data_IF_321420332533
#
_entry.id   IF_321420332533
#
_cell.length_a   1.000
_cell.length_b   1.000
_cell.length_c   1.000
_cell.angle_alpha   90.00
_cell.angle_beta   90.00
_cell.angle_gamma   90.00
#
_symmetry.space_group_name_H-M   'P 1'
#
loop_
_entity.id
_entity.type
_entity.pdbx_description
1 polymer ?
#
# COMPACT_ATOMS: atom_id res chain seq x y z
N UNK A 1 5.72 -36.22 -22.56
CA UNK A 1 5.44 -35.46 -21.37
C UNK A 1 6.53 -34.53 -21.64
N UNK A 2 6.05 -33.49 -21.42
CA UNK A 2 6.80 -31.81 -21.02
C UNK A 2 6.39 -32.07 -19.72
N UNK A 3 7.87 -32.08 -18.74
CA UNK A 3 7.09 -32.10 -17.36
C UNK A 3 7.33 -30.19 -16.84
N UNK A 4 5.93 -30.26 -17.18
CA UNK A 4 5.51 -28.60 -16.93
C UNK A 4 5.78 -28.21 -15.97
N UNK A 5 6.45 -27.23 -14.83
CA UNK A 5 7.34 -27.51 -13.73
C UNK A 5 5.94 -25.87 -13.52
N UNK A 6 5.44 -25.99 -12.58
CA UNK A 6 4.84 -25.19 -11.63
C UNK A 6 5.24 -24.19 -11.35
N UNK A 7 4.24 -23.04 -11.12
CA UNK A 7 4.94 -21.97 -10.73
C UNK A 7 3.93 -21.20 -9.48
N UNK A 8 4.50 -20.04 -8.88
CA UNK A 8 3.66 -19.33 -8.25
C UNK A 8 3.92 -17.80 -8.52
N UNK A 9 2.66 -17.78 -8.22
CA UNK A 9 2.61 -15.94 -8.29
C UNK A 9 2.21 -15.41 -7.40
N UNK A 10 3.19 -14.33 -6.93
CA UNK A 10 2.72 -13.12 -6.02
C UNK A 10 1.91 -12.11 -6.05
N UNK A 11 0.59 -12.07 -5.89
CA UNK A 11 -0.18 -10.95 -6.53
C UNK A 11 -0.55 -9.92 -5.86
N UNK A 12 -0.55 -8.87 -6.23
CA UNK A 12 -0.63 -7.55 -5.61
C UNK A 12 -2.70 -7.43 -5.71
N UNK A 13 -3.43 -7.71 -5.22
CA UNK A 13 -4.60 -8.20 -5.05
C UNK A 13 -5.38 -6.56 -5.50
N UNK A 14 -4.31 -5.32 -5.34
CA UNK A 14 -4.67 -4.21 -4.77
C UNK A 14 -5.74 -3.60 -3.62
N UNK A 15 -6.04 -2.28 -3.25
CA UNK A 15 -6.75 -1.87 -2.29
C UNK A 15 -7.64 -2.30 -1.49
N UNK A 16 -8.77 -2.80 -2.90
CA UNK A 16 -10.09 -2.89 -2.25
C UNK A 16 -10.64 -3.40 -4.04
N UNK A 17 -11.01 -2.12 -4.55
CA UNK A 17 -11.82 -1.77 -5.65
C UNK A 17 -11.33 -2.88 -6.85
N UNK A 18 -11.97 -3.97 -7.03
CA UNK A 18 -11.47 -5.21 -8.34
C UNK A 18 -10.81 -4.73 -9.37
N UNK A 19 -11.65 -3.73 -10.05
CA UNK A 19 -11.10 -2.68 -10.94
C UNK A 19 -9.49 -1.84 -10.80
N UNK A 20 -8.99 -1.63 -9.87
CA UNK A 20 -7.50 -1.53 -9.50
C UNK A 20 -6.78 -2.94 -9.45
N UNK A 21 -7.22 -3.60 -9.82
CA UNK A 21 -6.15 -5.13 -10.09
C UNK A 21 -5.61 -4.88 -11.74
N UNK A 22 -4.42 -5.34 -11.61
CA UNK A 22 -3.93 -5.37 -12.83
C UNK A 22 -4.26 -5.82 -13.86
N UNK A 23 -4.43 -5.79 -15.22
CA UNK A 23 -4.41 -6.93 -16.09
C UNK A 23 -3.69 -7.97 -15.91
N UNK A 24 -2.27 -7.86 -15.58
CA UNK A 24 -1.25 -8.78 -15.18
C UNK A 24 -1.80 -9.74 -14.37
N UNK A 25 -2.22 -9.39 -13.10
CA UNK A 25 -2.87 -10.04 -11.88
C UNK A 25 -3.73 -10.85 -12.37
N UNK A 26 -4.70 -10.36 -12.92
CA UNK A 26 -6.12 -10.62 -13.70
C UNK A 26 -5.80 -12.09 -14.57
N UNK A 27 -5.15 -11.64 -15.66
CA UNK A 27 -4.73 -12.66 -16.40
C UNK A 27 -4.03 -14.24 -15.82
N UNK A 28 -3.28 -14.12 -14.58
CA UNK A 28 -2.74 -15.34 -13.92
C UNK A 28 -4.18 -15.64 -12.89
N UNK A 29 -5.09 -14.88 -12.67
CA UNK A 29 -6.65 -16.05 -11.93
C UNK A 29 -6.66 -16.49 -12.73
N UNK A 30 -6.94 -16.14 -13.80
CA UNK A 30 -8.15 -16.95 -15.34
C UNK A 30 -7.56 -18.27 -15.34
N UNK A 31 -5.92 -18.71 -15.21
CA UNK A 31 -5.41 -19.42 -15.79
C UNK A 31 -4.86 -20.13 -14.15
N UNK A 32 -4.83 -19.81 -13.15
CA UNK A 32 -4.61 -20.42 -11.91
C UNK A 32 -5.08 -21.73 -11.58
N UNK A 33 -4.54 -22.70 -11.27
CA UNK A 33 -5.11 -24.22 -10.30
C UNK A 33 -5.74 -23.51 -9.55
N UNK A 34 -4.56 -22.99 -8.27
CA UNK A 34 -5.25 -22.81 -6.89
C UNK A 34 -5.02 -21.27 -6.90
N UNK A 35 -5.98 -20.63 -6.09
CA UNK A 35 -5.94 -18.97 -5.27
C UNK A 35 -5.72 -19.33 -4.03
N UNK A 36 -4.38 -18.40 -3.39
CA UNK A 36 -4.41 -18.48 -1.96
C UNK A 36 -4.33 -17.14 -1.78
N UNK A 37 -5.63 -16.40 -0.82
CA UNK A 37 -5.79 -14.94 -0.96
C UNK A 37 -5.92 -14.67 0.95
N UNK A 38 -5.23 -13.54 0.81
CA UNK A 38 -5.31 -13.21 1.84
C UNK A 38 -6.64 -12.51 2.61
N UNK A 39 -7.40 -13.26 3.14
CA UNK A 39 -9.25 -13.39 3.05
C UNK A 39 -9.07 -12.42 4.06
N UNK A 40 -8.34 -11.64 4.93
CA UNK A 40 -8.85 -10.48 5.87
C UNK A 40 -8.45 -9.31 5.48
N UNK A 41 -7.81 -9.20 4.42
CA UNK A 41 -7.54 -7.80 3.44
C UNK A 41 -7.62 -7.77 2.40
N UNK A 42 -7.98 -8.85 1.46
CA UNK A 42 -8.16 -8.65 0.26
C UNK A 42 -10.00 -8.77 0.46
N UNK A 43 -10.06 -7.76 -0.81
CA UNK A 43 -11.66 -8.32 -1.30
C UNK A 43 -12.00 -8.77 -1.81
N UNK A 44 -13.19 -10.00 -1.20
CA UNK A 44 -14.29 -11.32 -2.07
C UNK A 44 -13.70 -11.07 -3.66
N UNK A 45 -14.24 -9.96 -3.76
CA UNK A 45 -14.55 -9.99 -5.37
C UNK A 45 -13.58 -10.34 -6.54
N UNK A 46 -12.26 -9.89 -6.00
CA UNK A 46 -10.57 -10.55 -6.21
C UNK A 46 -11.22 -11.98 -6.76
N UNK A 47 -11.78 -13.05 -6.16
CA UNK A 47 -12.01 -14.71 -7.02
C UNK A 47 -12.43 -14.53 -7.38
N UNK A 48 -13.57 -13.76 -8.07
CA UNK A 48 -14.27 -13.78 -9.33
C UNK A 48 -13.93 -13.78 -10.39
N UNK A 49 -12.54 -13.27 -10.46
CA UNK A 49 -11.35 -13.17 -11.67
C UNK A 49 -10.88 -14.56 -11.43
N UNK A 50 -11.16 -15.76 -11.00
CA UNK A 50 -10.22 -16.76 -10.76
C UNK A 50 -10.60 -17.45 -11.94
N UNK A 51 -9.70 -18.77 -12.63
CA UNK A 51 -10.41 -19.63 -12.72
C UNK A 51 -11.72 -20.51 -12.23
N UNK A 52 -12.69 -21.09 -12.72
CA UNK A 52 -14.04 -21.40 -12.33
C UNK A 52 -13.51 -22.53 -11.84
N UNK A 53 -12.44 -23.31 -11.79
CA UNK A 53 -12.15 -24.62 -11.86
C UNK A 53 -11.05 -24.42 -10.54
N UNK A 54 -10.42 -23.79 -10.65
CA UNK A 54 -9.17 -23.41 -9.03
C UNK A 54 -10.02 -23.74 -8.21
N UNK A 55 -9.01 -24.04 -6.99
CA UNK A 55 -9.60 -24.26 -5.97
C UNK A 55 -9.33 -23.16 -4.90
N UNK A 56 -9.68 -22.38 -3.89
CA UNK A 56 -9.59 -21.17 -3.77
C UNK A 56 -9.49 -21.79 -1.92
N UNK A 57 -8.19 -20.96 -1.54
CA UNK A 57 -7.97 -20.87 0.00
C UNK A 57 -7.89 -19.54 0.98
N UNK A 58 -8.53 -19.64 1.67
CA UNK A 58 -8.53 -18.11 2.54
C UNK A 58 -7.05 -18.61 3.44
N UNK A 59 -6.08 -17.28 3.58
CA UNK A 59 -4.93 -17.29 4.33
C UNK A 59 -4.73 -17.36 5.93
N UNK A 60 -6.04 -16.64 6.21
CA UNK A 60 -6.23 -15.66 7.67
C UNK A 60 -5.87 -16.93 8.81
N UNK A 61 -6.48 -18.28 8.37
CA UNK A 61 -5.96 -19.55 9.01
C UNK A 61 -4.56 -19.98 9.04
N UNK A 62 -4.23 -20.02 8.20
CA UNK A 62 -2.92 -20.81 7.48
C UNK A 62 -1.82 -19.96 8.19
N UNK A 63 -0.94 -20.90 8.55
CA UNK A 63 0.63 -20.75 9.79
C UNK A 63 1.60 -20.76 7.66
N UNK A 64 2.43 -20.32 8.14
CA UNK A 64 3.64 -20.54 6.85
C UNK A 64 4.09 -21.33 6.27
N UNK A 65 4.09 -22.56 7.55
CA UNK A 65 4.30 -24.14 6.89
C UNK A 65 3.24 -24.78 6.17
N UNK A 66 1.83 -24.81 6.56
CA UNK A 66 0.62 -24.71 5.85
C UNK A 66 0.84 -24.43 4.76
N UNK A 67 0.61 -22.95 4.36
CA UNK A 67 0.87 -22.39 3.19
C UNK A 67 1.92 -22.65 2.40
N UNK A 68 2.92 -22.75 2.40
CA UNK A 68 4.04 -23.03 1.33
C UNK A 68 4.26 -24.21 1.76
N UNK A 69 2.98 -25.67 2.23
CA UNK A 69 2.67 -26.68 1.83
C UNK A 69 2.18 -27.30 0.92
N UNK A 70 0.96 -26.22 0.55
CA UNK A 70 -0.08 -26.03 -0.37
C UNK A 70 0.85 -25.62 -1.64
N UNK A 71 1.74 -24.39 -2.04
CA UNK A 71 2.18 -23.78 -2.39
C UNK A 71 3.64 -25.01 -3.53
N UNK A 72 4.11 -25.41 -2.35
CA UNK A 72 4.91 -26.87 -3.03
C UNK A 72 4.47 -27.94 -3.78
N UNK A 73 3.35 -28.30 -3.30
CA UNK A 73 2.57 -29.49 -3.36
C UNK A 73 1.90 -29.44 -5.30
N UNK A 74 1.24 -27.94 -5.09
CA UNK A 74 0.66 -27.33 -6.52
C UNK A 74 1.92 -27.66 -7.34
N UNK A 75 2.77 -27.17 -6.66
CA UNK A 75 4.00 -26.66 -7.81
C UNK A 75 4.93 -27.81 -8.26
N UNK A 76 4.45 -29.31 -7.55
CA UNK A 76 5.08 -30.22 -7.83
C UNK A 76 4.26 -31.10 -8.89
N UNK A 77 2.98 -30.73 -8.80
CA UNK A 77 2.06 -31.17 -9.92
C UNK A 77 2.03 -30.69 -11.16
N UNK A 78 2.58 -28.90 -11.67
CA UNK A 78 2.70 -28.77 -12.47
C UNK A 78 1.71 -27.57 -12.37
N UNK A 79 0.92 -27.29 -11.59
CA UNK A 79 0.30 -26.38 -11.32
C UNK A 79 0.40 -24.50 -11.18
N UNK A 80 -0.28 -23.98 -11.36
CA UNK A 80 0.00 -22.87 -11.12
C UNK A 80 -0.85 -22.27 -10.01
N UNK A 81 -0.03 -21.50 -9.03
CA UNK A 81 -0.57 -21.19 -7.56
C UNK A 81 -0.77 -19.20 -7.67
N UNK A 82 -1.68 -18.92 -7.72
CA UNK A 82 -2.00 -17.30 -7.33
C UNK A 82 -1.78 -17.21 -5.99
N UNK A 83 -0.84 -16.96 -5.39
CA UNK A 83 -0.65 -15.82 -4.60
C UNK A 83 -1.15 -14.54 -4.05
N UNK A 84 -2.30 -14.12 -3.51
CA UNK A 84 -3.08 -12.87 -3.42
C UNK A 84 -2.54 -12.01 -2.59
N UNK A 85 -2.01 -11.29 -2.50
CA UNK A 85 -1.75 -10.16 -1.01
C UNK A 85 -2.69 -9.17 -1.14
N UNK A 86 -2.66 -8.15 0.08
CA UNK A 86 -3.49 -6.98 0.03
C UNK A 86 -2.36 -5.90 -0.69
N UNK A 87 -3.27 -4.91 -1.28
CA UNK A 87 -1.79 -4.01 -1.74
C UNK A 87 -1.03 -4.31 -3.51
N UNK A 88 0.18 -4.28 -2.54
CA UNK A 88 1.17 -4.96 -3.07
C UNK A 88 1.95 -5.82 -2.28
N UNK A 89 2.79 -6.57 -2.86
CA UNK A 89 3.05 -7.70 -2.26
C UNK A 89 4.59 -7.04 -1.93
N UNK A 90 5.23 -6.04 -2.06
CA UNK A 90 6.34 -5.56 -1.56
C UNK A 90 6.13 -4.89 -0.30
N UNK A 91 5.15 -4.29 -0.05
CA UNK A 91 4.64 -3.39 0.71
C UNK A 91 4.12 -4.38 1.94
N UNK A 92 4.86 -4.94 2.84
CA UNK A 92 4.38 -5.44 4.48
C UNK A 92 3.63 -6.79 3.64
N UNK A 93 4.14 -7.35 2.82
CA UNK A 93 3.18 -8.47 2.24
C UNK A 93 3.91 -10.09 3.01
N UNK A 94 5.29 -9.87 3.77
CA UNK A 94 5.17 -10.62 4.48
C UNK A 94 5.49 -12.15 3.40
N UNK A 95 6.14 -11.90 2.17
CA UNK A 95 6.57 -12.73 1.10
C UNK A 95 7.89 -13.36 1.31
N UNK A 96 8.87 -12.86 1.81
CA UNK A 96 9.95 -13.38 1.69
C UNK A 96 10.34 -14.77 2.46
N UNK A 97 9.72 -14.74 3.00
CA UNK A 97 9.88 -16.20 3.83
C UNK A 97 9.67 -17.62 3.09
N UNK A 98 8.31 -17.24 2.39
CA UNK A 98 7.47 -17.54 1.34
C UNK A 98 8.56 -18.14 -0.01
N UNK A 99 9.25 -16.80 -0.12
CA UNK A 99 10.33 -16.83 -1.61
C UNK A 99 11.34 -18.07 -1.28
N UNK A 100 12.14 -17.70 -0.03
CA UNK A 100 12.97 -18.63 0.29
C UNK A 100 12.65 -19.82 0.27
N UNK A 101 11.62 -20.39 1.03
CA UNK A 101 11.05 -22.13 1.04
C UNK A 101 11.13 -22.66 -0.32
N UNK A 102 10.20 -21.67 -1.64
CA UNK A 102 10.09 -21.60 -2.56
C UNK A 102 11.55 -22.22 -3.54
N UNK A 103 12.59 -21.70 -3.27
CA UNK A 103 13.60 -21.73 -3.62
C UNK A 103 14.41 -22.51 -3.34
N UNK A 104 14.16 -22.64 -2.44
CA UNK A 104 14.67 -23.89 -1.52
C UNK A 104 14.91 -24.97 -2.40
N UNK A 105 13.64 -25.45 -2.46
CA UNK A 105 12.89 -26.52 -3.31
C UNK A 105 12.73 -26.43 -4.88
N UNK A 106 13.60 -25.43 -5.59
CA UNK A 106 13.66 -25.20 -6.60
C UNK A 106 12.14 -25.46 -7.92
N UNK A 107 10.65 -24.59 -7.11
CA UNK A 107 9.89 -24.13 -7.52
C UNK A 107 10.34 -22.08 -7.70
N UNK A 108 9.94 -22.21 -9.26
CA UNK A 108 10.25 -21.47 -10.11
C UNK A 108 8.84 -20.35 -9.50
N UNK A 109 9.10 -18.46 -9.08
CA UNK A 109 8.12 -17.69 -8.50
C UNK A 109 8.22 -16.71 -9.09
N UNK A 110 7.39 -15.81 -9.35
CA UNK A 110 7.28 -14.22 -9.85
C UNK A 110 6.26 -13.78 -8.83
N UNK A 111 6.64 -11.97 -8.40
CA UNK A 111 5.95 -10.90 -8.00
C UNK A 111 5.10 -10.20 -9.22
N UNK A 112 4.08 -9.97 -9.05
CA UNK A 112 2.77 -9.24 -9.76
C UNK A 112 2.82 -8.45 -8.76
N UNK A 113 3.39 -6.78 -9.22
CA UNK A 113 2.95 -5.87 -8.75
C UNK A 113 1.04 -5.23 -8.64
N UNK A 114 0.96 -4.86 -7.55
CA UNK A 114 -0.49 -4.19 -7.42
C UNK A 114 -0.44 -2.72 -7.08
N UNK A 115 -1.57 -2.14 -6.69
CA UNK A 115 -1.79 -1.01 -6.55
C UNK A 115 -2.01 -0.61 -4.55
N UNK A 116 -1.22 -0.16 -4.53
CA UNK A 116 -0.88 -0.03 -2.47
C UNK A 116 -2.14 0.80 -2.50
N UNK A 117 -2.31 0.72 -1.06
CA UNK A 117 -3.78 1.34 -0.07
C UNK A 117 -2.95 3.00 -0.62
N UNK A 118 -1.48 3.06 -0.50
CA UNK A 118 -1.19 4.24 -0.34
C UNK A 118 -1.50 4.98 -1.35
N UNK A 119 -1.46 4.76 -2.69
CA UNK A 119 -1.93 5.70 -4.45
C UNK A 119 -3.17 5.50 -4.10
N UNK A 120 -4.04 4.15 -3.70
CA UNK A 120 -5.50 4.63 -3.57
C UNK A 120 -5.64 5.65 -2.87
N UNK A 121 -5.50 5.94 -1.36
CA UNK A 121 -5.88 6.86 -0.72
C UNK A 121 -5.24 8.23 -0.93
N UNK A 122 -4.23 8.27 -1.79
CA UNK A 122 -3.93 9.72 -2.29
C UNK A 122 -4.87 10.15 -3.52
N UNK A 123 -5.24 8.95 -4.18
CA UNK A 123 -6.38 8.90 -5.32
C UNK A 123 -7.86 9.82 -4.70
N UNK A 124 -8.40 8.89 -3.23
CA UNK A 124 -9.59 9.17 -2.93
C UNK A 124 -9.01 10.56 -2.34
N UNK A 125 -8.14 11.24 -1.75
CA UNK A 125 -7.81 12.46 -1.18
C UNK A 125 -7.77 13.80 -2.15
N UNK A 126 -7.61 13.29 -3.64
CA UNK A 126 -7.29 13.74 -4.74
C UNK A 126 -6.15 14.98 -4.11
N UNK A 127 -5.12 14.47 -3.99
CA UNK A 127 -4.03 14.86 -3.81
C UNK A 127 -2.83 14.17 -4.59
N UNK A 128 -1.69 15.30 -4.62
CA UNK A 128 -0.12 14.47 -4.64
C UNK A 128 0.70 13.86 -3.76
N UNK A 129 1.33 13.22 -3.36
CA UNK A 129 2.24 13.23 -2.41
C UNK A 129 3.46 13.81 -2.47
N UNK A 130 3.67 14.06 -3.45
CA UNK A 130 4.78 15.24 -3.85
C UNK A 130 4.58 16.41 -4.27
N UNK A 131 4.55 17.16 -3.31
CA UNK A 131 3.67 18.78 -3.40
C UNK A 131 4.84 19.65 -4.00
N UNK A 132 5.01 20.04 -4.65
CA UNK A 132 6.31 21.10 -4.66
C UNK A 132 6.07 22.50 -4.14
N UNK A 133 6.99 23.09 -3.44
CA UNK A 133 7.10 23.94 -2.71
C UNK A 133 6.89 23.47 -0.36
N UNK A 134 6.29 21.78 -0.55
CA UNK A 134 5.75 21.26 0.06
C UNK A 134 6.27 19.99 0.85
N UNK A 135 6.45 18.83 -0.08
CA UNK A 135 7.08 17.91 0.27
C UNK A 135 7.49 17.26 -1.16
N UNK A 136 8.53 16.97 -0.84
CA UNK A 136 9.70 16.52 -2.42
C UNK A 136 9.38 14.61 -2.41
N UNK A 137 9.26 14.23 -0.65
CA UNK A 137 10.04 13.11 -0.43
C UNK A 137 8.58 12.44 0.42
N UNK A 138 8.45 10.94 0.48
CA UNK A 138 7.48 9.87 0.88
C UNK A 138 8.46 9.62 1.69
N UNK A 139 7.81 8.90 2.69
CA UNK A 139 8.50 8.00 3.87
C UNK A 139 6.98 6.89 4.15
N UNK A 140 7.04 5.74 3.42
CA UNK A 140 6.55 4.15 3.87
C UNK A 140 6.50 3.64 5.31
N UNK A 141 6.14 3.74 6.36
CA UNK A 141 6.68 3.40 7.45
C UNK A 141 5.26 2.37 8.17
N UNK A 142 5.82 2.45 9.50
CA UNK A 142 4.61 2.03 10.51
C UNK A 142 5.34 2.31 12.06
N UNK A 143 4.71 2.43 13.08
CA UNK A 143 4.65 2.62 14.21
C UNK A 143 4.89 1.23 14.89
N UNK A 144 6.55 1.42 16.18
CA UNK A 144 6.72 0.04 16.11
C UNK A 144 5.82 -0.24 17.44
N UNK A 145 5.90 -1.88 17.02
CA UNK A 145 4.71 -2.61 17.73
C UNK A 145 5.16 -3.38 18.62
N UNK A 146 4.40 -5.10 18.31
CA UNK A 146 4.64 -5.79 18.95
C UNK A 146 6.52 -6.99 18.02
N UNK A 147 6.44 -6.06 16.74
CA UNK A 147 7.48 -6.35 16.11
C UNK A 147 8.46 -5.03 16.04
N UNK A 148 9.53 -5.09 16.79
CA UNK A 148 10.35 -4.07 16.77
C UNK A 148 10.65 -3.22 15.55
N UNK A 149 11.26 -2.28 15.35
CA UNK A 149 11.32 -1.58 14.40
C UNK A 149 13.29 -1.42 14.59
N UNK A 150 13.94 -1.51 13.45
CA UNK A 150 15.41 -0.92 13.40
C UNK A 150 15.74 -0.09 14.02
N UNK A 151 16.57 0.95 15.07
CA UNK A 151 17.10 1.22 16.13
C UNK A 151 17.01 2.94 15.40
N UNK A 152 17.09 2.91 14.03
CA UNK A 152 17.20 4.59 12.80
C UNK A 152 16.30 4.64 12.08
N UNK A 153 14.62 3.65 12.56
CA UNK A 153 13.71 4.24 11.92
C UNK A 153 11.98 3.96 12.65
N UNK A 154 12.22 4.42 13.41
CA UNK A 154 11.40 4.87 14.72
C UNK A 154 10.78 6.07 14.35
N UNK A 155 9.70 6.22 14.14
CA UNK A 155 8.84 7.12 14.03
C UNK A 155 9.26 8.46 13.77
N UNK A 156 9.48 8.96 15.20
CA UNK A 156 10.01 9.78 15.87
C UNK A 156 11.14 10.70 14.54
N UNK A 157 11.76 9.19 14.62
CA UNK A 157 13.49 10.02 13.91
C UNK A 157 12.78 10.16 11.91
N UNK A 158 12.31 9.39 11.56
CA UNK A 158 11.70 9.39 10.42
C UNK A 158 10.90 11.07 10.05
N UNK A 159 10.01 10.73 10.87
CA UNK A 159 9.02 12.44 11.02
C UNK A 159 10.43 13.61 10.93
N UNK A 160 11.02 13.34 11.90
CA UNK A 160 12.12 14.46 11.78
C UNK A 160 12.86 15.35 10.43
N UNK A 161 12.54 14.40 9.26
CA UNK A 161 12.41 15.11 8.16
C UNK A 161 11.70 15.93 7.14
N UNK A 162 10.42 16.13 8.45
CA UNK A 162 9.12 16.85 7.86
C UNK A 162 8.61 16.28 6.16
N UNK A 163 8.69 15.23 6.33
CA UNK A 163 8.50 14.64 5.17
C UNK A 163 7.22 14.15 5.10
N UNK A 164 6.26 14.21 3.33
CA UNK A 164 4.51 13.03 3.60
C UNK A 164 4.78 11.80 3.73
N UNK A 165 3.91 11.24 5.24
CA UNK A 165 4.23 10.69 5.97
C UNK A 165 2.97 9.00 5.79
N UNK A 166 3.13 8.01 5.41
CA UNK A 166 2.21 7.14 5.49
C UNK A 166 2.60 5.93 5.92
N UNK A 167 1.76 5.93 6.73
CA UNK A 167 2.21 5.14 7.97
C UNK A 167 1.28 3.70 8.37
N UNK A 168 1.60 2.47 7.73
CA UNK A 168 0.87 1.41 7.99
C UNK A 168 0.86 0.87 8.93
N UNK A 169 -0.31 0.14 9.01
CA UNK A 169 -0.28 -0.91 10.54
C UNK A 169 -0.19 -1.07 12.03
N UNK A 170 -0.90 1.17 12.07
CA UNK A 170 -0.59 1.79 13.23
C UNK A 170 -1.78 2.14 13.79
N UNK A 171 -2.80 2.26 12.99
CA UNK A 171 -4.06 2.77 13.47
C UNK A 171 -4.81 2.06 14.73
N UNK A 172 -4.62 1.31 15.21
CA UNK A 172 -4.71 0.74 16.82
C UNK A 172 -3.78 1.76 18.11
N UNK A 173 -2.75 2.54 17.65
CA UNK A 173 -1.60 3.29 18.58
C UNK A 173 -1.97 4.58 18.35
N UNK A 174 -2.76 5.24 17.74
CA UNK A 174 -3.18 6.61 17.17
C UNK A 174 -2.29 7.73 18.38
N UNK A 175 -3.01 7.18 19.91
CA UNK A 175 -2.15 8.11 20.77
C UNK A 175 -0.38 8.18 20.90
N UNK A 176 0.25 7.12 21.00
CA UNK A 176 1.33 6.86 20.59
C UNK A 176 2.10 7.82 19.70
N UNK A 177 1.06 7.54 18.47
CA UNK A 177 1.60 8.25 17.18
C UNK A 177 1.74 9.30 17.29
N UNK A 178 0.39 10.07 17.56
CA UNK A 178 0.78 11.39 17.37
C UNK A 178 1.64 12.14 18.81
N UNK A 179 1.82 11.42 19.56
CA UNK A 179 3.03 11.60 20.59
C UNK A 179 4.44 11.64 20.24
N UNK A 180 5.09 10.49 19.13
CA UNK A 180 6.23 10.60 18.35
C UNK A 180 6.17 11.08 17.13
N UNK A 181 5.12 12.21 16.56
CA UNK A 181 4.90 12.97 15.56
C UNK A 181 5.68 14.35 16.84
N UNK A 182 4.43 14.54 17.35
CA UNK A 182 5.23 15.77 18.13
C UNK A 182 6.58 15.64 18.96
N UNK A 183 7.59 14.91 19.50
CA UNK A 183 8.44 14.64 19.68
C UNK A 183 9.26 14.81 18.55
N UNK A 184 8.94 14.56 17.58
CA UNK A 184 9.69 15.16 15.80
C UNK A 184 9.78 16.03 15.67
N UNK A 185 8.88 17.05 16.62
CA UNK A 185 8.71 18.53 16.27
C UNK A 185 7.78 19.01 14.64
N UNK A 186 6.40 17.75 15.13
CA UNK A 186 5.45 18.54 14.03
C UNK A 186 4.39 19.38 14.79
N UNK A 187 4.03 20.72 13.95
CA UNK A 187 3.18 21.82 14.46
C UNK A 187 1.52 20.46 14.97
N UNK A 188 0.91 21.20 16.17
CA UNK A 188 -0.59 20.74 16.42
C UNK A 188 -1.11 20.81 15.74
N UNK A 189 -1.33 21.35 14.45
CA UNK A 189 -2.15 21.70 13.06
C UNK A 189 -1.86 21.44 11.79
N UNK A 190 -0.63 20.54 12.14
CA UNK A 190 -0.32 19.37 10.96
C UNK A 190 -1.58 18.44 10.57
N UNK A 191 -1.76 18.67 9.29
CA UNK A 191 -3.03 17.60 8.91
C UNK A 191 -2.86 16.35 8.62
N UNK A 192 -3.79 15.72 9.01
CA UNK A 192 -3.33 14.15 9.25
C UNK A 192 -4.76 13.42 8.55
N UNK A 193 -4.73 12.76 7.73
CA UNK A 193 -5.91 12.20 6.92
C UNK A 193 -5.68 10.45 7.10
N UNK A 194 -6.84 9.77 7.55
CA UNK A 194 -7.06 8.33 8.23
C UNK A 194 -7.91 7.70 6.70
N UNK A 195 -7.27 7.08 6.10
CA UNK A 195 -8.38 6.11 4.69
C UNK A 195 -8.29 5.23 5.13
N UNK A 196 -9.76 4.82 5.56
CA UNK A 196 -10.42 3.58 6.22
C UNK A 196 -10.65 2.35 5.11
N UNK A 197 -10.24 1.13 4.58
CA UNK A 197 -11.11 0.23 3.33
C UNK A 197 -11.20 0.69 2.04
N UNK A 198 -9.82 1.13 1.72
CA UNK A 198 -9.78 2.08 0.44
C UNK A 198 -10.15 1.02 -0.86
N UNK A 199 -11.64 1.59 -1.39
CA UNK A 199 -12.28 0.64 -2.47
C UNK A 199 -13.16 -0.19 -2.29
N UNK A 200 -13.18 0.03 -0.92
CA UNK A 200 -14.34 -1.27 -0.36
C UNK A 200 -15.70 -0.19 0.20
N UNK A 201 -17.09 -1.56 0.08
CA UNK A 201 -18.37 -0.35 0.29
C UNK A 201 -18.12 0.34 1.64
N UNK A 202 -17.34 0.08 2.14
CA UNK A 202 -17.49 0.76 3.71
C UNK A 202 -16.24 1.94 3.68
N UNK A 203 -15.88 2.55 2.36
CA UNK A 203 -14.81 3.21 2.30
C UNK A 203 -14.85 4.83 3.55
N UNK A 204 -14.17 4.80 4.16
CA UNK A 204 -14.25 6.30 4.33
C UNK A 204 -12.81 7.03 5.21
N UNK A 205 -12.83 8.27 5.08
CA UNK A 205 -11.89 9.59 4.90
C UNK A 205 -12.20 10.10 6.67
N UNK A 206 -11.13 10.18 7.38
CA UNK A 206 -11.18 10.84 8.49
C UNK A 206 -10.18 12.01 8.79
N UNK A 207 -10.54 12.98 8.88
CA UNK A 207 -9.43 14.16 8.51
C UNK A 207 -9.57 14.98 10.03
N UNK A 208 -7.86 15.18 10.33
CA UNK A 208 -7.83 16.08 11.81
C UNK A 208 -6.59 16.75 11.52
N UNK A 209 -5.87 17.13 12.86
CA UNK A 209 -4.53 17.03 12.58
C UNK A 209 -4.20 16.79 14.48
N UNK A 210 -2.91 16.75 14.88
CA UNK A 210 -2.45 15.87 16.19
C UNK A 210 -3.41 16.46 17.24
N UNK A 211 -4.03 17.48 17.44
CA UNK A 211 -4.75 17.84 18.60
C UNK A 211 -6.32 16.80 18.93
N UNK A 212 -6.72 16.33 17.52
CA UNK A 212 -8.05 15.58 17.59
C UNK A 212 -7.87 14.45 16.81
N UNK A 213 -7.07 13.55 16.13
CA UNK A 213 -7.26 12.89 14.93
C UNK A 213 -7.43 11.62 16.41
N UNK A 214 -6.91 11.61 16.97
CA UNK A 214 -6.88 10.43 17.66
C UNK A 214 -8.06 10.10 18.67
N UNK A 215 -8.52 11.05 19.12
CA UNK A 215 -9.76 10.95 19.59
C UNK A 215 -11.28 10.60 18.15
N UNK A 216 -11.09 11.57 17.47
CA UNK A 216 -12.07 11.08 16.05
C UNK A 216 -11.56 9.41 15.40
N UNK A 217 -10.53 8.73 15.33
CA UNK A 217 -10.32 7.22 14.94
C UNK A 217 -10.98 6.76 16.04
N UNK A 218 -10.74 6.93 17.51
CA UNK A 218 -11.66 6.28 18.17
C UNK A 218 -12.97 6.06 18.35
N UNK A 219 -13.50 7.36 17.87
CA UNK A 219 -15.21 7.72 18.08
C UNK A 219 -15.31 7.12 17.14
N UNK A 220 -14.64 6.99 15.73
CA UNK A 220 -15.22 6.04 14.57
C UNK A 220 -15.12 4.45 14.59
N UNK A 221 -14.52 4.01 15.80
CA UNK A 221 -13.58 2.47 16.66
C UNK A 221 -13.13 2.00 15.31
N UNK A 222 -12.43 2.47 14.55
CA UNK A 222 -11.32 2.19 13.40
C UNK A 222 -10.41 1.48 14.03
N UNK A 223 -10.27 0.00 13.98
CA UNK A 223 -8.69 -0.88 14.47
C UNK A 223 -7.95 -1.56 13.59
N UNK A 224 -8.32 -1.87 12.10
CA UNK A 224 -7.54 -2.40 11.27
C UNK A 224 -7.84 -1.73 10.08
N UNK A 225 -7.13 -2.22 8.49
CA UNK A 225 -7.38 -1.69 7.29
C UNK A 225 -7.41 -0.55 7.51
N UNK A 226 -6.74 0.73 7.71
CA UNK A 226 -6.52 2.13 7.16
C UNK A 226 -4.86 2.13 7.62
N UNK A 227 -5.19 3.25 6.74
CA UNK A 227 -3.49 4.28 6.36
C UNK A 227 -3.17 5.08 6.82
N UNK A 228 -2.59 5.60 7.56
CA UNK A 228 -2.59 6.97 8.55
C UNK A 228 -1.61 7.94 7.86
N UNK A 229 -1.56 9.23 6.97
CA UNK A 229 -1.50 9.96 6.37
C UNK A 229 -1.00 11.04 7.07
N UNK A 230 0.41 11.68 6.77
CA UNK A 230 0.71 12.84 7.60
C UNK A 230 1.37 14.05 6.95
N UNK A 231 1.14 14.92 6.38
CA UNK A 231 1.91 16.24 6.82
C UNK A 231 0.77 17.33 5.56
N UNK A 232 1.50 17.97 5.14
CA UNK A 232 1.09 19.76 4.33
C UNK A 232 0.61 18.69 3.26
N UNK A 233 0.98 18.00 2.22
CA UNK A 233 -0.02 17.51 1.37
C UNK A 233 -1.29 16.98 1.38
N UNK A 234 -1.98 16.65 2.56
CA UNK A 234 -3.13 16.34 3.10
C UNK A 234 -4.29 17.47 3.94
N UNK A 235 -3.75 18.49 3.25
CA UNK A 235 -4.12 19.53 3.56
C UNK A 235 -5.61 19.82 2.95
N UNK A 236 -6.94 19.78 3.45
CA UNK A 236 -8.13 19.78 2.68
C UNK A 236 -7.74 21.15 1.69
N UNK A 237 -7.36 22.55 1.81
CA UNK A 237 -6.97 23.45 1.36
C UNK A 237 -6.31 23.24 0.05
N UNK A 238 -5.45 22.10 0.13
CA UNK A 238 -3.90 21.98 -0.85
C UNK A 238 -4.33 22.66 -2.30
N UNK A 239 -5.35 22.50 -3.01
CA UNK A 239 -5.59 23.12 -4.49
C UNK A 239 -5.96 24.20 -4.31
N UNK A 240 -6.08 25.12 -3.24
CA UNK A 240 -6.00 26.72 -3.21
C UNK A 240 -5.46 27.29 -2.32
N UNK A 241 -4.48 26.98 -2.17
CA UNK A 241 -3.52 27.56 -1.48
C UNK A 241 -2.31 28.53 -2.29
N UNK A 242 -2.39 29.72 -2.16
CA UNK A 242 -1.77 29.96 -3.27
C UNK A 242 -0.07 30.60 -2.81
N UNK A 243 0.78 29.81 -1.77
CA UNK A 243 1.77 29.59 -1.60
C UNK A 243 2.26 28.23 -1.68
N UNK A 244 1.36 27.36 -2.15
CA UNK A 244 2.17 26.02 -3.24
C UNK A 244 2.72 26.17 -4.31
N UNK A 245 4.22 25.89 -4.83
CA UNK A 245 4.95 26.58 -5.75
C UNK A 245 4.19 25.27 -7.11
N UNK A 246 3.98 26.06 -8.01
CA UNK A 246 3.59 25.39 -9.36
C UNK A 246 4.91 24.63 -10.00
N UNK A 247 4.62 23.44 -10.18
CA UNK A 247 5.50 22.57 -10.67
C UNK A 247 6.12 23.43 -12.63
N UNK A 248 7.27 23.18 -12.33
CA UNK A 248 8.57 24.23 -13.02
C UNK A 248 8.34 23.02 -14.94
N UNK A 249 7.91 21.86 -14.51
CA UNK A 249 8.21 21.28 -15.51
C UNK A 249 7.51 21.60 -17.04
N UNK A 250 5.87 22.06 -16.44
CA UNK A 250 4.92 22.44 -17.26
C UNK A 250 4.90 24.18 -17.75
N UNK A 251 5.58 24.73 -17.05
CA UNK A 251 5.59 25.95 -17.21
C UNK A 251 6.70 26.79 -18.88
N UNK A 252 6.22 27.85 -19.19
CA UNK A 252 6.08 27.74 -20.19
C UNK A 252 7.87 28.64 -20.33
N UNK A 253 8.10 29.03 -19.61
CA UNK A 253 9.65 29.71 -19.70
C UNK A 253 10.91 28.15 -19.03
N UNK A 254 10.26 26.53 -18.94
CA UNK A 254 11.22 25.80 -18.22
C UNK A 254 11.27 25.22 -19.94
N UNK A 255 12.16 24.57 -20.33
CA UNK A 255 13.30 23.94 -21.31
C UNK A 255 13.34 22.46 -20.54
N UNK A 256 13.09 21.55 -21.58
CA UNK A 256 13.72 20.11 -21.27
C UNK A 256 14.02 19.46 -22.26
N UNK A 257 14.22 18.05 -22.06
CA UNK A 257 14.87 17.10 -23.33
C UNK A 257 13.42 17.32 -25.13
N UNK A 258 12.20 17.00 -24.70
CA UNK A 258 11.21 17.05 -25.29
C UNK A 258 10.46 18.46 -25.71
N UNK A 259 11.07 19.98 -25.28
CA UNK A 259 10.54 21.18 -25.11
C UNK A 259 11.12 22.15 -24.93
N UNK A 260 11.42 23.40 -25.76
CA UNK A 260 12.26 24.69 -25.51
C UNK A 260 11.49 25.22 -25.05
N UNK A 261 11.87 26.60 -23.77
CA UNK A 261 10.72 27.17 -23.37
C UNK A 261 10.72 28.61 -24.46
N UNK A 262 9.28 28.74 -24.38
CA UNK A 262 8.55 30.02 -25.21
C UNK A 262 9.64 31.06 -24.59
N UNK A 263 10.18 32.06 -25.83
CA UNK A 263 10.55 33.09 -25.45
C UNK A 263 8.90 33.78 -24.90
N UNK A 264 9.38 35.09 -24.06
CA UNK A 264 8.46 35.76 -23.69
C UNK A 264 8.70 37.02 -24.69
N UNK A 265 7.33 36.82 -25.64
CA UNK A 265 7.23 37.95 -26.33
C UNK A 265 7.27 39.32 -25.20
N UNK A 266 7.96 39.88 -25.37
CA UNK A 266 7.67 41.36 -24.34
C UNK A 266 6.81 42.38 -25.00
#
# INVERSE_FOLDING_TARGET
>A
MSDKKGKVYFIGGGPGDPELLTIKAKNILEIADIVIYADSLVHPSIVDYANPAAEVYGSKKLNLEEMTALELKAASEGKIVARVQSGDPSIYGSILDQMRILKSNDVDFEIIPGVASAFAASALLQTELTVPGVSQSVIFTRLEGRVPMPPREQLKDLASHGCTLLIFLSITRMTKLVGELREAGYPEDTPIAVAYKVGWEEEQVIRGDLTDIAKKVRDAKITLSALVMVGAAFDPNILDMENVDSSNLYSPGYTHLYRSAVANSK
#
